data_IF_356906712330
#
_entry.id   IF_356906712330
#
_cell.length_a   1.000
_cell.length_b   1.000
_cell.length_c   1.000
_cell.angle_alpha   90.00
_cell.angle_beta   90.00
_cell.angle_gamma   90.00
#
_symmetry.space_group_name_H-M   'P 1'
#
loop_
_entity.id
_entity.type
_entity.pdbx_description
1 polymer ?
#
# COMPACT_ATOMS: atom_id res chain seq x y z
N UNK A 1 17.47 58.42 41.36
CA UNK A 1 17.98 57.32 40.57
C UNK A 1 17.08 55.92 40.74
N UNK A 2 15.93 55.80 39.42
CA UNK A 2 15.28 54.38 39.62
C UNK A 2 15.21 54.42 38.03
N UNK A 3 15.64 52.90 37.67
CA UNK A 3 15.43 52.53 36.62
C UNK A 3 15.17 51.08 36.53
N UNK A 4 14.00 50.86 35.96
CA UNK A 4 13.23 49.56 36.08
C UNK A 4 13.66 48.31 35.46
N UNK A 5 13.37 47.08 36.23
CA UNK A 5 13.72 45.88 35.00
C UNK A 5 12.82 44.68 34.26
N UNK A 6 13.13 44.89 33.18
CA UNK A 6 12.27 44.69 32.39
C UNK A 6 12.07 43.10 31.98
N UNK A 7 11.32 42.41 32.53
CA UNK A 7 10.99 41.01 32.37
C UNK A 7 10.39 40.62 30.75
N UNK A 8 11.34 39.91 30.75
CA UNK A 8 10.88 39.41 28.84
C UNK A 8 9.55 38.26 29.25
N UNK A 9 8.39 38.48 28.70
CA UNK A 9 7.38 37.60 28.52
C UNK A 9 7.62 36.66 27.31
N UNK A 10 7.76 36.17 26.81
CA UNK A 10 8.36 34.91 25.80
C UNK A 10 6.76 34.74 25.24
N UNK A 11 6.10 35.10 24.81
CA UNK A 11 4.91 34.50 23.92
C UNK A 11 5.14 33.71 22.95
N UNK A 12 4.67 32.65 23.03
CA UNK A 12 4.93 31.44 22.25
C UNK A 12 3.95 31.27 21.09
N UNK A 13 3.85 31.73 19.94
CA UNK A 13 3.34 31.56 18.73
C UNK A 13 2.68 30.32 18.21
N UNK A 14 1.86 29.35 18.55
CA UNK A 14 1.56 28.80 17.68
C UNK A 14 0.90 29.18 16.87
N UNK A 15 1.43 28.16 15.53
CA UNK A 15 1.39 28.83 13.94
C UNK A 15 0.50 27.29 13.80
N UNK A 16 -0.78 27.53 14.12
CA UNK A 16 -1.84 26.17 13.37
C UNK A 16 -1.56 26.85 12.16
N UNK A 17 -1.37 25.62 11.09
CA UNK A 17 -1.45 25.89 9.75
C UNK A 17 -2.87 25.41 9.18
N UNK A 18 -3.56 27.02 9.32
CA UNK A 18 -4.69 26.46 8.27
C UNK A 18 -4.27 26.30 6.82
N UNK A 19 -5.18 25.64 6.49
CA UNK A 19 -4.95 25.38 5.02
C UNK A 19 -5.22 27.06 4.05
N UNK A 20 -4.14 26.60 2.92
CA UNK A 20 -4.21 28.32 2.37
C UNK A 20 -5.06 28.47 1.28
N UNK A 21 -6.13 29.45 1.97
CA UNK A 21 -7.00 29.74 0.86
C UNK A 21 -6.81 30.81 0.00
N UNK A 22 -6.41 30.15 -1.39
CA UNK A 22 -6.16 31.27 -2.40
C UNK A 22 -7.42 30.87 -3.15
N UNK A 23 -8.11 31.73 -4.21
CA UNK A 23 -8.71 31.86 -4.87
C UNK A 23 -10.23 30.10 -4.37
N UNK A 24 -10.37 30.54 -3.20
CA UNK A 24 -11.68 29.06 -2.82
C UNK A 24 -11.65 28.16 -3.17
N UNK A 25 -10.29 27.45 -3.67
CA UNK A 25 -10.09 26.28 -3.50
C UNK A 25 -9.06 25.66 -2.19
N UNK A 26 -9.81 24.75 -1.61
CA UNK A 26 -8.76 24.23 -0.71
C UNK A 26 -7.96 23.23 -1.18
N UNK A 27 -6.46 23.24 -1.16
CA UNK A 27 -5.76 22.91 -1.55
C UNK A 27 -4.86 21.79 -0.52
N UNK A 28 -5.33 20.59 -1.21
CA UNK A 28 -4.60 19.49 -0.23
C UNK A 28 -5.78 18.46 0.23
N UNK A 29 -5.53 16.93 0.03
CA UNK A 29 -6.41 15.99 0.47
C UNK A 29 -6.76 16.42 1.78
N UNK A 30 -8.22 16.42 2.19
CA UNK A 30 -8.65 16.14 3.86
C UNK A 30 -8.10 15.10 4.63
N UNK A 31 -7.04 15.61 5.92
CA UNK A 31 -6.97 14.40 7.23
C UNK A 31 -7.49 13.96 7.57
N UNK A 32 -7.49 12.90 8.49
CA UNK A 32 -8.62 12.72 9.29
C UNK A 32 -7.51 12.91 10.64
N UNK A 33 -8.12 13.04 11.82
CA UNK A 33 -7.93 13.35 13.21
C UNK A 33 -8.19 12.79 14.28
N UNK A 34 -8.89 11.20 13.73
CA UNK A 34 -9.09 10.57 14.60
C UNK A 34 -8.48 10.04 15.51
N UNK A 35 -8.23 9.42 16.37
CA UNK A 35 -7.38 8.68 17.53
C UNK A 35 -6.91 7.56 17.10
N UNK A 36 -5.73 7.22 17.23
CA UNK A 36 -5.01 5.92 16.52
C UNK A 36 -5.87 4.71 18.16
N UNK A 37 -6.25 3.15 17.80
CA UNK A 37 -6.31 2.44 18.33
C UNK A 37 -5.30 1.18 18.06
N UNK A 38 -4.75 1.05 19.86
CA UNK A 38 -3.89 -0.24 19.97
C UNK A 38 -4.13 -1.72 19.21
N UNK A 39 -3.28 -1.78 18.87
CA UNK A 39 -3.76 -3.44 18.22
C UNK A 39 -2.75 -4.13 18.99
N UNK A 40 -3.39 -5.86 19.26
CA UNK A 40 -2.72 -6.65 19.53
C UNK A 40 -1.79 -7.32 18.46
N UNK A 41 -0.63 -8.10 18.67
CA UNK A 41 -0.02 -8.57 17.31
C UNK A 41 -0.49 -9.97 17.26
N UNK A 42 -1.48 -10.50 18.12
CA UNK A 42 -2.04 -11.62 17.77
C UNK A 42 -3.03 -10.87 16.65
N UNK A 43 -3.94 -9.95 16.72
CA UNK A 43 -4.69 -9.01 15.56
C UNK A 43 -4.24 -9.25 14.33
N UNK A 44 -3.06 -8.38 14.24
CA UNK A 44 -1.88 -7.94 13.01
C UNK A 44 -1.47 -9.44 12.78
N UNK A 45 -1.06 -10.45 13.12
CA UNK A 45 -1.13 -11.70 12.79
C UNK A 45 -2.07 -12.26 11.88
N UNK A 46 -3.04 -12.57 12.35
CA UNK A 46 -4.22 -12.94 11.87
C UNK A 46 -4.64 -12.42 10.80
N UNK A 47 -4.35 -10.90 10.38
CA UNK A 47 -4.91 -10.58 9.38
C UNK A 47 -3.97 -10.18 8.48
N UNK A 48 -2.51 -10.01 8.67
CA UNK A 48 -1.48 -9.31 8.07
C UNK A 48 -0.34 -10.28 7.61
N UNK A 49 -0.38 -11.37 8.67
CA UNK A 49 0.97 -12.43 8.95
C UNK A 49 1.08 -12.79 7.44
N UNK A 50 -0.05 -13.47 6.40
CA UNK A 50 0.41 -14.64 5.36
C UNK A 50 0.39 -13.31 4.02
N UNK A 51 -0.87 -12.28 3.98
CA UNK A 51 -0.33 -11.69 2.97
C UNK A 51 0.91 -11.08 2.68
N UNK A 52 1.87 -10.75 4.27
CA UNK A 52 2.85 -10.42 4.07
C UNK A 52 4.22 -11.45 3.69
N UNK A 53 3.78 -12.63 4.29
CA UNK A 53 4.78 -13.94 3.54
C UNK A 53 4.54 -13.60 1.62
N UNK A 54 3.19 -13.44 1.46
CA UNK A 54 3.40 -13.34 -0.27
C UNK A 54 3.85 -12.19 -0.53
N UNK A 55 3.43 -11.14 -0.14
CA UNK A 55 4.28 -9.89 -0.81
C UNK A 55 5.91 -10.03 -0.46
N UNK A 56 6.46 -10.58 0.48
CA UNK A 56 8.08 -10.93 0.72
C UNK A 56 8.33 -11.93 -0.71
N UNK A 57 7.17 -13.02 -0.81
CA UNK A 57 7.69 -14.39 -1.86
C UNK A 57 7.97 -13.40 -3.16
N UNK A 58 7.36 -12.07 -3.61
CA UNK A 58 7.06 -11.96 -4.77
C UNK A 58 8.38 -11.27 -5.34
N UNK A 59 9.36 -10.63 -4.44
CA UNK A 59 10.76 -10.49 -4.74
C UNK A 59 11.29 -11.54 -5.08
N UNK A 60 11.15 -12.83 -5.06
CA UNK A 60 11.90 -13.94 -5.59
C UNK A 60 11.86 -14.60 -6.98
N UNK A 61 12.76 -15.02 -7.35
CA UNK A 61 12.76 -15.28 -9.06
C UNK A 61 11.84 -16.48 -9.59
N UNK A 62 10.98 -16.16 -10.66
CA UNK A 62 9.95 -16.50 -10.79
C UNK A 62 10.13 -18.55 -11.03
N UNK A 63 11.44 -18.58 -11.21
CA UNK A 63 12.18 -20.49 -11.15
C UNK A 63 11.60 -21.00 -9.36
N UNK A 64 12.09 -20.04 -8.86
CA UNK A 64 12.02 -20.29 -7.06
C UNK A 64 10.52 -20.50 -6.79
N UNK A 65 9.92 -19.82 -7.26
CA UNK A 65 8.46 -19.67 -7.00
C UNK A 65 7.54 -20.49 -8.00
N UNK A 66 7.99 -21.01 -8.89
CA UNK A 66 7.27 -22.22 -9.82
C UNK A 66 7.42 -24.01 -8.75
N UNK A 67 8.90 -23.67 -8.33
CA UNK A 67 9.08 -24.99 -7.41
C UNK A 67 8.97 -24.83 -6.15
N UNK A 68 7.80 -23.47 -5.02
CA UNK A 68 7.69 -23.24 -4.44
C UNK A 68 8.93 -23.07 -3.22
N UNK A 69 10.33 -22.73 -3.99
CA UNK A 69 11.56 -22.98 -3.10
C UNK A 69 12.24 -21.91 -2.98
N UNK A 70 11.42 -20.88 -2.69
CA UNK A 70 11.79 -19.21 -2.25
C UNK A 70 12.32 -18.84 -1.28
N UNK A 71 12.85 -19.91 -0.27
CA UNK A 71 13.69 -19.84 1.46
C UNK A 71 12.34 -19.33 2.28
N UNK A 72 12.93 -18.59 2.79
CA UNK A 72 12.02 -18.70 4.38
C UNK A 72 10.73 -17.68 4.14
N UNK A 73 10.40 -17.09 2.97
CA UNK A 73 8.97 -16.36 2.33
C UNK A 73 7.82 -17.42 1.93
N UNK A 74 8.79 -18.70 1.21
CA UNK A 74 7.47 -19.55 0.86
C UNK A 74 7.73 -20.90 2.18
N UNK A 75 8.42 -21.03 2.80
CA UNK A 75 8.72 -22.05 4.04
C UNK A 75 7.42 -21.50 5.24
N UNK A 76 7.06 -20.45 4.58
CA UNK A 76 6.41 -19.83 6.24
C UNK A 76 4.65 -20.05 5.58
N UNK A 77 4.50 -20.15 4.18
CA UNK A 77 3.00 -20.66 3.69
C UNK A 77 3.26 -21.90 2.75
N UNK A 78 3.02 -22.71 3.50
CA UNK A 78 3.12 -23.84 3.19
C UNK A 78 1.79 -24.22 2.00
N UNK A 79 2.14 -25.68 1.16
CA UNK A 79 0.88 -26.36 0.98
C UNK A 79 0.14 -24.97 -0.44
N UNK A 80 1.03 -24.31 -0.99
CA UNK A 80 0.78 -23.00 -1.88
C UNK A 80 1.12 -24.09 -3.21
N UNK A 81 0.22 -23.68 -4.23
CA UNK A 81 0.58 -24.10 -5.43
C UNK A 81 0.44 -22.89 -6.62
N UNK A 82 2.16 -22.85 -7.05
CA UNK A 82 2.09 -21.59 -7.96
C UNK A 82 1.27 -22.28 -9.39
N UNK A 83 0.89 -21.10 -9.69
CA UNK A 83 -0.32 -21.23 -11.08
C UNK A 83 0.44 -20.42 -12.27
N UNK A 84 0.74 -19.13 -11.92
CA UNK A 84 1.40 -18.00 -13.24
C UNK A 84 2.22 -17.16 -12.67
N UNK A 85 3.07 -16.62 -13.52
CA UNK A 85 3.66 -15.51 -13.27
C UNK A 85 3.83 -14.55 -14.45
N UNK A 86 3.93 -13.01 -14.01
CA UNK A 86 4.64 -12.29 -15.09
C UNK A 86 4.96 -11.21 -14.56
N UNK A 87 5.67 -10.58 -15.54
CA UNK A 87 6.85 -9.26 -15.74
C UNK A 87 7.70 -9.96 -16.54
N UNK A 88 9.04 -8.36 -16.39
CA UNK A 88 9.95 -8.72 -17.20
C UNK A 88 10.90 -8.09 -16.18
N UNK A 89 11.16 -8.26 -14.15
CA UNK A 89 11.55 -7.68 -13.33
C UNK A 89 12.59 -6.62 -13.97
N UNK A 90 12.21 -5.89 -14.86
CA UNK A 90 12.61 -4.74 -15.82
C UNK A 90 11.43 -3.06 -15.45
N UNK A 91 10.70 -3.33 -16.50
CA UNK A 91 9.71 -1.87 -17.10
C UNK A 91 8.60 -2.46 -16.51
N UNK A 92 8.41 -3.89 -16.43
CA UNK A 92 6.89 -4.31 -15.32
C UNK A 92 7.42 -5.18 -14.42
N UNK A 93 7.40 -4.74 -12.82
CA UNK A 93 7.40 -5.46 -11.39
C UNK A 93 7.05 -6.84 -12.04
N UNK A 94 7.64 -7.82 -11.00
CA UNK A 94 7.09 -9.07 -11.15
C UNK A 94 5.62 -9.64 -10.48
N UNK A 95 5.46 -10.40 -10.78
CA UNK A 95 3.70 -10.75 -10.03
C UNK A 95 3.39 -12.38 -10.21
N UNK A 96 3.02 -12.84 -9.55
CA UNK A 96 2.53 -14.33 -9.75
C UNK A 96 1.22 -14.60 -8.75
N UNK A 97 0.63 -15.79 -9.85
CA UNK A 97 -0.71 -15.98 -9.52
C UNK A 97 -0.69 -17.32 -8.33
N UNK A 98 -1.14 -17.59 -7.09
CA UNK A 98 -0.77 -18.74 -6.72
C UNK A 98 -2.15 -19.01 -5.96
N UNK A 99 -2.27 -20.67 -6.03
CA UNK A 99 -3.91 -21.12 -5.08
C UNK A 99 -3.07 -21.31 -3.76
N UNK A 100 -3.37 -20.37 -2.10
CA UNK A 100 -3.19 -21.02 -1.21
C UNK A 100 -4.66 -22.08 -0.65
N UNK A 101 -4.25 -22.73 -0.41
CA UNK A 101 -5.45 -23.73 0.03
C UNK A 101 -6.20 -24.03 0.94
N UNK A 102 -5.20 -23.54 2.15
CA UNK A 102 -5.46 -23.44 3.73
C UNK A 102 -6.17 -21.74 4.00
N UNK A 103 -6.67 -20.84 3.25
CA UNK A 103 -7.51 -20.00 3.15
C UNK A 103 -8.51 -19.79 2.09
N UNK A 104 -8.35 -21.51 1.36
CA UNK A 104 -9.08 -21.37 0.29
C UNK A 104 -9.29 -20.05 -1.01
N UNK A 105 -7.68 -19.89 -1.38
CA UNK A 105 -7.94 -18.12 -1.91
C UNK A 105 -6.86 -18.16 -2.96
N UNK A 106 -7.32 -17.65 -4.42
CA UNK A 106 -6.11 -17.61 -4.53
C UNK A 106 -5.94 -15.50 -4.93
N UNK A 107 -4.18 -16.11 -4.65
CA UNK A 107 -3.22 -15.05 -4.04
C UNK A 107 -2.95 -14.77 -5.68
N UNK A 108 -2.90 -12.95 -5.68
CA UNK A 108 -2.13 -12.12 -6.81
C UNK A 108 -1.17 -11.26 -5.85
N UNK A 109 0.00 -11.34 -5.89
CA UNK A 109 1.28 -10.80 -5.13
C UNK A 109 1.98 -10.33 -6.04
N UNK A 110 2.65 -8.39 -6.15
CA UNK A 110 3.29 -7.74 -6.95
C UNK A 110 4.31 -7.40 -6.25
N UNK A 111 5.60 -7.41 -7.11
CA UNK A 111 6.90 -6.98 -6.69
C UNK A 111 7.21 -5.63 -6.28
N UNK A 112 7.57 -5.46 -5.43
CA UNK A 112 7.91 -3.89 -5.06
C UNK A 112 9.29 -3.51 -6.12
N UNK A 113 9.91 -2.39 -5.67
CA UNK A 113 10.98 -1.88 -6.49
C UNK A 113 12.26 -2.22 -5.63
N UNK A 114 13.29 -2.30 -6.51
CA UNK A 114 14.77 -2.67 -5.71
C UNK A 114 15.22 -0.96 -4.47
N UNK A 115 15.19 -1.51 -2.96
CA UNK A 115 15.47 -0.24 -2.13
C UNK A 115 16.19 0.48 -2.79
N UNK A 116 17.62 0.34 -3.40
CA UNK A 116 17.90 1.80 -3.80
C UNK A 116 17.70 2.32 -4.70
N UNK A 117 16.89 2.19 -5.31
CA UNK A 117 15.80 3.08 -6.25
C UNK A 117 14.63 3.57 -5.76
N UNK A 118 14.26 3.38 -4.42
CA UNK A 118 13.12 3.46 -3.70
C UNK A 118 13.50 5.25 -3.58
N UNK A 119 14.89 5.77 -2.65
CA UNK A 119 15.20 6.81 -2.48
C UNK A 119 15.22 7.74 -4.14
N UNK A 120 15.54 7.80 -5.43
CA UNK A 120 15.29 7.93 -6.87
C UNK A 120 13.63 8.00 -6.83
N UNK A 121 12.93 7.68 -6.58
CA UNK A 121 11.74 7.45 -6.85
C UNK A 121 10.72 8.88 -5.66
N UNK A 122 11.50 9.00 -4.75
CA UNK A 122 11.29 9.86 -3.87
C UNK A 122 11.70 11.19 -3.92
N UNK A 123 12.80 11.29 -4.59
CA UNK A 123 13.76 12.29 -5.37
C UNK A 123 13.29 13.02 -6.75
N UNK A 124 13.16 12.13 -7.75
CA UNK A 124 13.11 12.66 -9.09
C UNK A 124 11.60 12.84 -9.42
N UNK A 125 10.84 13.63 -8.62
CA UNK A 125 9.56 13.78 -8.77
C UNK A 125 8.92 14.51 -10.01
N UNK A 126 8.48 13.50 -10.60
CA UNK A 126 7.22 13.83 -11.95
C UNK A 126 6.35 12.78 -10.89
N UNK A 127 5.42 13.38 -10.19
CA UNK A 127 4.20 13.23 -10.08
C UNK A 127 2.68 13.45 -10.55
N UNK A 128 2.91 12.99 -11.60
CA UNK A 128 1.30 13.16 -12.68
C UNK A 128 0.38 12.24 -12.01
N UNK A 129 -0.73 12.78 -11.96
CA UNK A 129 -2.06 12.38 -11.60
C UNK A 129 -2.86 12.06 -13.27
N UNK A 130 -3.25 10.84 -13.79
CA UNK A 130 -4.15 10.59 -15.11
C UNK A 130 -5.35 10.21 -14.93
N UNK A 131 -6.25 10.32 -15.63
CA UNK A 131 -7.24 9.67 -15.35
C UNK A 131 -7.64 8.43 -15.41
N UNK A 132 -8.35 7.60 -14.78
CA UNK A 132 -8.49 6.29 -14.36
C UNK A 132 -9.06 5.58 -15.47
N UNK A 133 -8.62 4.39 -16.31
CA UNK A 133 -9.04 3.83 -17.46
C UNK A 133 -10.47 2.81 -16.61
N UNK A 134 -11.37 4.18 -17.70
CA UNK A 134 -12.85 3.67 -16.72
C UNK A 134 -13.24 2.35 -17.54
N UNK A 135 -13.14 1.90 -18.56
CA UNK A 135 -12.94 0.52 -19.31
C UNK A 135 -12.88 -0.82 -18.50
N UNK A 136 -11.87 -0.23 -17.62
CA UNK A 136 -11.40 -1.41 -16.44
C UNK A 136 -12.32 -1.35 -15.10
N UNK A 137 -12.27 0.13 -15.04
CA UNK A 137 -13.29 0.32 -13.50
C UNK A 137 -14.45 1.34 -13.98
N UNK A 138 -15.59 0.26 -14.81
CA UNK A 138 -16.76 0.68 -15.12
C UNK A 138 -17.71 1.73 -14.09
N UNK A 139 -17.61 1.26 -12.30
CA UNK A 139 -18.11 2.17 -11.50
C UNK A 139 -17.37 3.50 -11.26
N UNK A 140 -16.49 3.84 -11.93
CA UNK A 140 -15.50 5.19 -11.55
C UNK A 140 -15.64 5.80 -12.72
N UNK A 141 -16.31 5.67 -13.68
CA UNK A 141 -16.87 6.31 -14.59
C UNK A 141 -17.34 7.53 -14.24
N UNK A 142 -17.12 8.75 -14.49
CA UNK A 142 -17.65 10.31 -14.36
C UNK A 142 -17.42 10.79 -13.25
N UNK A 143 -16.56 9.95 -12.07
CA UNK A 143 -16.81 10.66 -10.35
C UNK A 143 -15.61 11.56 -10.72
N UNK A 144 -14.35 11.56 -12.01
CA UNK A 144 -13.22 12.46 -11.70
C UNK A 144 -11.88 11.43 -10.78
N UNK A 145 -12.01 10.52 -10.94
CA UNK A 145 -10.88 9.75 -10.14
C UNK A 145 -10.18 9.70 -11.34
N UNK A 146 -9.13 10.25 -10.63
CA UNK A 146 -7.44 10.27 -11.41
C UNK A 146 -6.06 9.57 -10.28
N UNK A 147 -5.63 8.60 -11.24
CA UNK A 147 -4.24 7.32 -10.31
C UNK A 147 -3.06 8.26 -11.05
N UNK A 148 -1.91 7.50 -10.02
CA UNK A 148 -0.87 8.40 -10.42
C UNK A 148 -0.50 7.76 -11.78
N UNK A 149 0.38 8.35 -12.77
CA UNK A 149 0.47 7.62 -14.40
C UNK A 149 1.50 7.03 -14.21
N UNK A 150 2.17 6.47 -13.49
CA UNK A 150 3.48 5.20 -13.50
C UNK A 150 2.33 4.43 -12.92
N UNK A 151 1.74 4.51 -12.06
CA UNK A 151 1.17 3.49 -11.61
C UNK A 151 0.23 2.73 -12.27
N UNK A 152 -0.87 3.47 -13.07
CA UNK A 152 -1.51 3.23 -14.19
C UNK A 152 -1.17 2.84 -15.15
N UNK A 153 -0.25 3.10 -15.93
CA UNK A 153 0.87 2.60 -16.91
C UNK A 153 1.37 1.17 -16.74
N UNK A 154 1.84 1.10 -15.71
CA UNK A 154 2.16 -0.10 -14.96
C UNK A 154 0.94 -1.44 -14.67
N UNK A 155 0.28 -1.40 -14.09
CA UNK A 155 -0.98 -2.10 -14.15
C UNK A 155 -1.66 -2.15 -15.12
N UNK A 156 -1.99 -1.68 -15.95
CA UNK A 156 -1.85 -1.39 -17.19
C UNK A 156 -2.02 -2.81 -18.32
N UNK A 157 -0.82 -2.99 -18.16
CA UNK A 157 0.35 -3.71 -19.02
C UNK A 157 0.22 -4.91 -18.30
N UNK A 158 -0.23 -5.48 -16.87
CA UNK A 158 -0.43 -6.60 -16.39
C UNK A 158 -2.27 -7.04 -16.38
N UNK A 159 -2.97 -6.08 -15.86
CA UNK A 159 -4.50 -6.39 -15.30
C UNK A 159 -4.85 -7.35 -16.71
N UNK A 160 -4.66 -7.38 -18.09
CA UNK A 160 -5.69 -8.26 -18.27
C UNK A 160 -4.93 -10.13 -18.12
N UNK A 161 -4.01 -10.00 -18.38
CA UNK A 161 -3.16 -11.40 -18.13
C UNK A 161 -3.48 -11.92 -16.53
N UNK A 162 -3.70 -10.85 -15.42
CA UNK A 162 -4.37 -10.84 -14.45
C UNK A 162 -5.74 -11.57 -14.56
N UNK A 163 -6.42 -10.69 -14.76
CA UNK A 163 -7.75 -10.77 -14.73
C UNK A 163 -8.10 -12.25 -15.30
N UNK A 164 -7.52 -12.78 -16.32
CA UNK A 164 -7.91 -14.19 -17.07
C UNK A 164 -7.19 -15.25 -15.98
N UNK A 165 -6.10 -15.06 -15.35
CA UNK A 165 -5.48 -16.03 -14.61
C UNK A 165 -6.33 -16.22 -13.06
N UNK A 166 -6.79 -14.88 -12.86
CA UNK A 166 -7.49 -15.28 -11.39
C UNK A 166 -8.76 -16.00 -11.85
N UNK A 167 -9.58 -15.77 -13.30
CA UNK A 167 -10.44 -16.48 -13.21
C UNK A 167 -10.18 -17.77 -13.61
N UNK A 168 -9.14 -18.21 -14.78
CA UNK A 168 -8.80 -19.43 -14.60
C UNK A 168 -8.72 -20.70 -13.49
N UNK A 169 -7.70 -19.93 -12.48
CA UNK A 169 -7.60 -20.43 -11.27
C UNK A 169 -8.96 -20.42 -10.35
N UNK A 170 -9.66 -19.67 -10.21
CA UNK A 170 -10.86 -19.82 -9.60
C UNK A 170 -11.57 -21.07 -9.94
N UNK A 171 -12.12 -20.99 -11.14
CA UNK A 171 -12.66 -21.98 -12.02
C UNK A 171 -11.91 -23.91 -11.83
N UNK A 172 -10.48 -23.73 -12.00
CA UNK A 172 -10.10 -25.31 -11.68
C UNK A 172 -9.94 -25.09 -10.58
N UNK A 173 -9.62 -24.32 -8.89
CA UNK A 173 -9.73 -25.37 -7.85
C UNK A 173 -10.66 -25.24 -7.01
N UNK A 174 -12.05 -24.05 -7.62
CA UNK A 174 -12.95 -24.02 -6.54
C UNK A 174 -13.01 -22.98 -5.87
N UNK A 175 -12.07 -22.02 -6.33
CA UNK A 175 -11.64 -21.35 -4.47
C UNK A 175 -12.58 -20.02 -4.89
N UNK A 176 -12.94 -19.42 -3.53
CA UNK A 176 -14.16 -18.38 -3.71
C UNK A 176 -13.54 -16.93 -3.12
N UNK A 177 -12.06 -17.24 -2.79
CA UNK A 177 -11.45 -16.07 -2.06
C UNK A 177 -10.25 -15.73 -3.39
N UNK A 178 -10.25 -14.41 -2.90
CA UNK A 178 -9.18 -13.96 -3.91
C UNK A 178 -8.48 -12.50 -2.74
N UNK A 179 -7.05 -13.07 -2.44
CA UNK A 179 -6.02 -12.23 -1.82
C UNK A 179 -5.10 -11.77 -3.00
N UNK A 180 -5.32 -10.15 -2.55
CA UNK A 180 -4.55 -9.47 -3.87
C UNK A 180 -3.02 -8.82 -2.80
N UNK A 181 -1.83 -8.37 -2.48
CA UNK A 181 -0.83 -8.38 -1.79
C UNK A 181 0.08 -7.69 -2.72
N UNK A 182 1.24 -7.07 -2.00
CA UNK A 182 2.49 -6.00 -2.61
C UNK A 182 2.59 -5.13 -0.97
N UNK A 183 4.16 -4.68 -1.71
CA UNK A 183 5.01 -4.14 -0.92
C UNK A 183 5.37 -3.21 -1.91
N UNK A 184 5.58 -1.75 -1.40
CA UNK A 184 6.31 -0.54 -2.37
C UNK A 184 5.44 -0.17 -3.52
N UNK A 185 6.47 -0.19 -4.35
CA UNK A 185 5.43 -0.05 -6.06
C UNK A 185 4.26 -1.00 -5.74
N UNK A 186 4.61 -2.37 -5.87
CA UNK A 186 3.99 -3.35 -5.85
C UNK A 186 2.78 -3.10 -5.14
N UNK A 187 2.77 -2.73 -4.05
CA UNK A 187 1.12 -2.22 -2.81
C UNK A 187 0.31 -1.45 -3.71
N UNK A 188 0.49 -0.56 -4.48
CA UNK A 188 0.35 0.42 -5.29
C UNK A 188 -0.65 -0.58 -6.29
N UNK A 189 0.33 -1.08 -7.14
CA UNK A 189 -0.05 -2.37 -7.88
C UNK A 189 -1.48 -3.20 -7.67
N UNK A 190 -1.49 -3.31 -6.23
CA UNK A 190 -2.28 -4.89 -5.57
C UNK A 190 -3.71 -3.96 -5.27
N UNK A 191 -3.65 -2.50 -5.20
CA UNK A 191 -5.13 -1.88 -4.50
C UNK A 191 -5.50 -1.31 -5.94
N UNK A 192 -4.98 -1.14 -6.88
CA UNK A 192 -5.67 -0.93 -8.82
C UNK A 192 -6.01 -2.05 -9.06
N UNK A 193 -5.13 -3.51 -8.78
CA UNK A 193 -5.18 -4.65 -9.38
C UNK A 193 -6.55 -5.33 -8.10
N UNK A 194 -6.79 -5.15 -7.11
CA UNK A 194 -7.99 -5.51 -6.55
C UNK A 194 -9.17 -4.90 -6.68
N UNK A 195 -9.21 -3.65 -6.72
CA UNK A 195 -10.28 -2.60 -7.05
C UNK A 195 -10.62 -2.74 -8.31
N UNK A 196 -9.78 -3.51 -10.00
CA UNK A 196 -10.34 -3.89 -10.70
C UNK A 196 -10.81 -5.34 -10.17
N UNK A 197 -10.41 -6.44 -10.19
CA UNK A 197 -10.77 -8.12 -9.73
C UNK A 197 -12.38 -7.48 -8.90
N UNK A 198 -12.46 -6.92 -8.04
CA UNK A 198 -13.83 -6.91 -7.51
C UNK A 198 -14.84 -6.04 -7.95
N UNK A 199 -14.81 -5.12 -9.67
CA UNK A 199 -15.75 -5.21 -10.60
C UNK A 199 -15.75 -6.14 -11.43
N UNK A 200 -14.54 -6.75 -12.03
CA UNK A 200 -14.62 -7.88 -13.14
C UNK A 200 -14.83 -9.30 -13.27
N UNK A 201 -14.63 -9.91 -11.43
CA UNK A 201 -15.40 -10.93 -11.08
C UNK A 201 -16.84 -11.25 -10.44
N UNK A 202 -17.01 -12.41 -10.36
CA UNK A 202 -18.37 -12.60 -10.01
C UNK A 202 -18.68 -12.24 -8.64
N UNK A 203 -19.98 -11.17 -8.37
CA UNK A 203 -20.07 -10.96 -6.59
C UNK A 203 -19.82 -11.81 -5.40
N UNK A 204 -20.18 -13.13 -6.10
CA UNK A 204 -20.05 -14.32 -4.67
C UNK A 204 -18.42 -14.48 -4.62
N UNK A 205 -17.56 -14.05 -5.73
CA UNK A 205 -16.08 -13.93 -4.98
C UNK A 205 -15.54 -12.90 -4.21
N UNK A 206 -15.03 -13.17 -2.84
CA UNK A 206 -14.68 -12.60 -2.23
C UNK A 206 -13.05 -11.67 -2.41
N UNK A 207 -12.81 -10.77 -2.12
CA UNK A 207 -11.67 -9.96 -2.71
C UNK A 207 -10.83 -8.88 -1.92
N UNK A 208 -10.05 -9.61 -0.99
CA UNK A 208 -9.40 -8.83 0.00
C UNK A 208 -8.03 -8.50 -0.20
N UNK A 209 -7.86 -6.67 -0.02
CA UNK A 209 -6.66 -6.04 -0.46
C UNK A 209 -5.50 -5.81 0.92
N UNK A 210 -4.60 -6.41 1.01
CA UNK A 210 -3.70 -6.51 1.77
C UNK A 210 -2.31 -6.05 1.66
N UNK A 211 -1.61 -4.88 1.72
CA UNK A 211 -0.48 -4.18 1.58
C UNK A 211 0.59 -3.52 2.45
N UNK A 212 1.59 -3.21 2.24
CA UNK A 212 2.43 -3.23 3.06
C UNK A 212 3.60 -1.85 2.39
N UNK A 213 3.78 -0.73 2.90
CA UNK A 213 4.91 -0.03 2.44
C UNK A 213 4.26 1.14 1.35
N UNK A 214 2.60 1.05 1.43
CA UNK A 214 1.87 1.05 -0.10
C UNK A 214 1.91 2.75 0.23
N UNK A 215 2.40 3.77 -1.46
CA UNK A 215 2.71 4.64 -1.81
C UNK A 215 0.99 5.15 -2.03
N UNK A 216 0.71 7.14 -1.85
CA UNK A 216 -0.19 7.35 -2.36
C UNK A 216 -0.57 6.78 -3.83
N UNK A 217 -1.75 6.31 -4.37
CA UNK A 217 -1.93 5.96 -5.94
C UNK A 217 -2.30 6.65 -6.73
N UNK A 218 -3.70 7.75 -6.14
CA UNK A 218 -4.07 8.65 -6.65
C UNK A 218 -5.20 9.41 -5.64
N UNK A 219 -5.99 10.20 -6.53
CA UNK A 219 -6.48 11.71 -5.91
C UNK A 219 -7.12 11.34 -4.92
N UNK A 220 -8.10 12.37 -3.93
CA UNK A 220 -9.32 11.97 -3.29
C UNK A 220 -10.19 11.23 -3.65
N UNK A 221 -11.02 11.51 -4.85
CA UNK A 221 -12.16 10.92 -5.72
C UNK A 221 -11.66 9.20 -5.57
N UNK A 222 -10.18 8.89 -6.08
CA UNK A 222 -9.50 7.34 -6.07
C UNK A 222 -9.83 7.14 -4.45
N UNK A 223 -9.16 7.71 -3.57
CA UNK A 223 -9.37 7.42 -2.29
C UNK A 223 -10.53 6.79 -1.90
N UNK A 224 -11.38 7.64 -2.04
CA UNK A 224 -13.51 7.16 -1.81
C UNK A 224 -13.44 6.25 -2.48
N UNK A 225 -13.45 6.43 -3.93
CA UNK A 225 -13.41 5.00 -4.71
C UNK A 225 -12.84 3.55 -4.10
N UNK A 226 -11.73 3.72 -3.54
CA UNK A 226 -11.23 2.19 -3.03
C UNK A 226 -12.35 2.11 -1.79
N UNK A 227 -12.77 2.93 -0.75
CA UNK A 227 -13.24 2.81 0.60
C UNK A 227 -14.61 2.26 0.06
N UNK A 228 -15.27 3.10 -1.01
CA UNK A 228 -16.86 2.16 -1.26
C UNK A 228 -16.36 1.31 -2.09
N UNK A 229 -15.51 0.52 -2.13
CA UNK A 229 -15.27 -0.62 -3.12
C UNK A 229 -14.70 -1.67 -2.38
N UNK A 230 -15.00 -1.32 -1.26
CA UNK A 230 -15.00 -2.83 -0.05
C UNK A 230 -12.94 -2.12 0.53
N UNK A 231 -12.60 -1.01 0.33
CA UNK A 231 -11.25 -0.83 1.32
C UNK A 231 -10.10 -1.45 0.79
N UNK A 232 -9.20 -1.71 1.62
CA UNK A 232 -7.80 -1.99 1.86
C UNK A 232 -7.38 -2.21 2.79
N UNK A 233 -6.41 -2.81 3.31
CA UNK A 233 -6.16 -2.68 4.77
C UNK A 233 -4.79 -2.51 4.53
N UNK A 234 -3.86 -1.72 4.72
CA UNK A 234 -2.82 -1.64 4.62
C UNK A 234 -1.43 -1.35 5.89
N UNK A 235 0.06 -1.62 5.90
CA UNK A 235 0.81 -1.57 7.10
C UNK A 235 2.06 -0.50 6.36
N UNK A 236 1.86 0.88 7.03
CA UNK A 236 3.08 1.75 7.30
C UNK A 236 3.78 1.55 8.58
N UNK A 237 5.37 1.55 8.45
CA UNK A 237 6.26 1.61 9.17
C UNK A 237 6.87 2.85 9.59
N UNK A 238 7.18 3.05 11.04
CA UNK A 238 7.60 4.14 11.67
C UNK A 238 7.90 5.07 10.83
N UNK A 239 8.70 5.46 10.13
CA UNK A 239 9.36 6.78 9.75
C UNK A 239 9.68 6.16 7.87
N UNK A 240 8.94 5.58 7.48
CA UNK A 240 9.18 5.17 6.30
C UNK A 240 8.58 5.95 5.27
N UNK A 241 9.19 6.62 4.22
CA UNK A 241 9.00 7.99 3.57
C UNK A 241 7.77 7.52 2.17
N UNK A 242 7.64 6.22 2.22
CA UNK A 242 7.20 5.81 0.85
C UNK A 242 5.27 6.10 0.94
N UNK A 243 4.72 5.94 1.30
CA UNK A 243 3.64 6.11 2.01
C UNK A 243 3.35 7.27 1.90
N UNK A 244 4.18 8.23 2.59
CA UNK A 244 4.33 9.87 2.65
C UNK A 244 4.43 10.15 1.05
N UNK A 245 4.63 9.53 0.21
CA UNK A 245 4.32 10.47 -1.39
C UNK A 245 3.82 9.35 -2.05
N UNK A 246 3.51 10.23 -3.34
CA UNK A 246 3.18 11.38 -3.58
C UNK A 246 2.66 11.98 -2.29
N UNK A 247 2.99 13.53 -2.30
CA UNK A 247 2.68 14.30 -1.42
C UNK A 247 0.91 14.66 -1.21
N UNK A 248 0.71 15.18 -0.32
CA UNK A 248 -0.64 15.46 -0.57
C UNK A 248 -1.22 16.99 -1.24
N UNK A 249 -0.26 17.72 -1.32
CA UNK A 249 -0.37 18.71 -1.51
C UNK A 249 -0.40 18.47 -3.18
N UNK A 250 -0.11 17.65 -3.95
CA UNK A 250 -0.82 17.34 -5.21
C UNK A 250 -1.74 16.55 -5.60
N UNK A 251 -2.54 17.06 -4.60
CA UNK A 251 -4.02 16.16 -4.65
C UNK A 251 -4.36 14.50 -4.46
N UNK A 252 -2.94 13.97 -4.65
CA UNK A 252 -3.18 12.21 -3.94
C UNK A 252 -3.73 12.47 -2.65
N UNK A 253 -4.29 11.27 -2.39
CA UNK A 253 -4.58 10.79 -0.63
C UNK A 253 -4.34 9.17 -0.87
N UNK A 254 -4.43 8.53 0.19
CA UNK A 254 -4.62 7.37 1.09
C UNK A 254 -6.00 7.40 1.31
N UNK A 255 -6.32 5.91 0.79
CA UNK A 255 -8.04 5.26 1.51
C UNK A 255 -7.63 5.51 2.93
N UNK A 256 -8.85 4.71 3.54
CA UNK A 256 -8.96 4.70 4.61
C UNK A 256 -8.19 3.18 4.93
N UNK A 257 -7.80 3.18 6.36
CA UNK A 257 -7.58 1.17 6.72
C UNK A 257 -6.07 1.28 6.88
N UNK A 258 -5.28 2.17 7.20
CA UNK A 258 -4.04 1.91 7.78
C UNK A 258 -3.83 1.63 9.18
N UNK A 259 -2.89 0.62 8.96
CA UNK A 259 -1.85 0.02 10.75
C UNK A 259 -0.87 0.26 10.78
N UNK A 260 -0.43 1.03 11.55
CA UNK A 260 0.96 2.15 11.59
C UNK A 260 1.74 1.30 12.70
N UNK A 261 2.91 0.45 12.50
CA UNK A 261 3.91 0.08 13.35
C UNK A 261 4.41 1.53 13.88
N UNK A 262 4.88 1.87 15.45
CA UNK A 262 4.86 3.00 15.78
C UNK A 262 6.09 3.10 15.82
N UNK A 263 7.04 2.20 16.48
CA UNK A 263 8.47 1.77 16.28
C UNK A 263 9.01 0.70 16.46
N UNK A 264 10.31 0.45 16.84
CA UNK A 264 11.40 -0.46 16.41
C UNK A 264 10.90 -1.72 17.35
N UNK A 265 10.17 -1.72 18.22
CA UNK A 265 9.81 -2.91 19.07
C UNK A 265 8.68 -4.12 18.18
N UNK A 266 8.42 -3.91 16.88
CA UNK A 266 7.54 -4.35 16.42
C UNK A 266 6.03 -5.17 17.07
N UNK A 267 6.17 -4.55 18.13
CA UNK A 267 4.99 -4.58 19.16
C UNK A 267 3.54 -3.52 19.20
N UNK A 268 4.14 -2.35 18.80
CA UNK A 268 3.74 -0.94 19.41
C UNK A 268 2.94 -0.50 18.01
N UNK A 269 1.81 -1.24 17.36
CA UNK A 269 0.74 -1.43 15.73
C UNK A 269 -0.60 -0.10 16.81
N UNK A 270 -0.54 0.21 16.01
CA UNK A 270 -2.10 1.25 16.01
C UNK A 270 -3.07 1.07 14.51
N UNK A 271 -4.66 0.67 14.95
CA UNK A 271 -5.16 1.20 13.80
C UNK A 271 -5.43 2.69 13.83
N UNK A 272 -5.06 3.44 12.43
CA UNK A 272 -5.50 4.64 12.00
C UNK A 272 -6.77 5.05 11.62
N UNK A 273 -7.80 5.03 12.09
CA UNK A 273 -9.03 5.89 11.59
C UNK A 273 -9.16 6.82 10.52
N UNK A 274 -9.79 6.45 9.14
CA UNK A 274 -9.92 7.42 8.36
C UNK A 274 -8.97 7.38 7.12
N UNK A 275 -9.28 8.40 6.43
CA UNK A 275 -7.73 8.40 5.13
C UNK A 275 -6.76 9.51 6.05
N UNK A 276 -5.34 9.43 5.15
CA UNK A 276 -4.33 9.77 5.44
C UNK A 276 -4.43 10.88 7.08
N UNK A 277 -4.54 9.85 8.28
CA UNK A 277 -4.52 10.60 9.97
C UNK A 277 -3.28 10.97 10.03
N UNK A 278 -3.34 12.30 10.42
CA UNK A 278 -1.92 13.13 11.14
C UNK A 278 -1.62 12.46 12.16
N UNK A 279 -1.83 11.39 13.20
CA UNK A 279 -1.87 10.90 14.40
C UNK A 279 -0.94 9.78 13.61
N UNK A 280 -1.08 9.12 12.43
CA UNK A 280 0.08 7.84 12.18
C UNK A 280 0.85 8.52 10.69
N UNK A 281 0.92 8.29 9.55
CA UNK A 281 2.27 8.04 9.04
C UNK A 281 2.17 9.08 7.67
N UNK A 282 1.18 10.23 8.35
CA UNK A 282 0.84 11.25 7.36
C UNK A 282 0.94 12.45 8.39
N UNK A 283 1.30 12.67 9.71
CA UNK A 283 1.61 13.33 10.75
C UNK A 283 3.74 13.05 10.69
N UNK A 284 3.97 12.60 9.90
CA UNK A 284 5.52 11.91 10.05
C UNK A 284 6.20 13.05 9.45
N UNK A 285 7.17 13.75 9.90
CA UNK A 285 8.15 14.66 8.85
C UNK A 285 8.78 14.22 8.22
N UNK A 286 8.67 14.79 7.27
CA UNK A 286 9.07 14.42 5.38
C UNK A 286 10.83 14.65 5.58
N UNK A 287 11.44 15.37 6.39
CA UNK A 287 13.01 15.35 6.97
C UNK A 287 13.29 14.41 8.06
N UNK A 288 12.44 13.63 8.58
CA UNK A 288 13.17 12.88 9.71
C UNK A 288 12.13 11.24 8.88
N UNK A 289 13.10 10.90 7.88
CA UNK A 289 12.83 9.26 7.17
C UNK A 289 13.57 8.69 7.20
N UNK A 290 13.37 7.10 7.17
CA UNK A 290 14.22 6.19 7.36
C UNK A 290 14.18 5.18 5.91
N UNK A 291 14.83 4.93 4.90
CA UNK A 291 14.87 3.64 4.28
C UNK A 291 14.75 2.23 4.83
N UNK A 292 15.44 2.55 5.87
CA UNK A 292 15.25 1.08 6.75
C UNK A 292 13.99 0.42 7.02
N UNK A 293 13.19 1.69 7.74
CA UNK A 293 11.99 1.48 8.19
C UNK A 293 10.86 0.80 6.66
N UNK A 294 11.49 1.32 5.41
CA UNK A 294 10.61 1.02 4.11
C UNK A 294 11.00 -0.63 4.03
N UNK A 295 12.04 -1.39 4.22
CA UNK A 295 12.48 -2.69 4.28
C UNK A 295 11.74 -3.67 5.43
N UNK A 296 11.48 -2.81 6.84
CA UNK A 296 11.34 -3.46 7.80
C UNK A 296 12.58 -3.52 9.19
N UNK A 297 12.30 -4.70 9.88
CA UNK A 297 11.02 -4.91 10.04
C UNK A 297 9.61 -4.27 10.20
N UNK A 298 8.50 -4.78 10.14
CA UNK A 298 7.47 -4.13 10.04
C UNK A 298 6.47 -4.90 11.87
N UNK A 299 6.38 -6.24 11.45
CA UNK A 299 6.44 -7.00 12.50
C UNK A 299 6.51 -8.55 12.34
N UNK A 300 6.51 -9.25 13.39
CA UNK A 300 7.22 -10.52 12.99
C UNK A 300 8.36 -10.63 12.12
N UNK A 301 8.83 -10.05 12.55
CA UNK A 301 10.50 -10.37 11.60
C UNK A 301 10.06 -9.94 10.34
N UNK A 302 8.96 -9.51 10.14
CA UNK A 302 8.80 -9.41 8.93
C UNK A 302 9.79 -8.26 8.19
N UNK A 303 10.24 -8.47 6.95
CA UNK A 303 11.33 -7.80 6.00
C UNK A 303 11.55 -7.97 4.72
N UNK A 304 11.33 -6.70 3.80
CA UNK A 304 10.54 -6.75 2.22
C UNK A 304 11.72 -6.61 1.53
N UNK A 305 12.34 -7.43 0.37
CA UNK A 305 13.02 -7.16 -0.22
C UNK A 305 13.73 -8.83 -1.27
N UNK A 306 14.40 -8.71 -2.01
CA UNK A 306 15.74 -10.06 -2.66
C UNK A 306 16.32 -10.50 -1.51
N UNK A 307 16.67 -9.95 -0.89
CA UNK A 307 17.55 -9.96 0.16
C UNK A 307 16.52 -11.19 1.09
N UNK A 308 15.67 -11.50 0.74
CA UNK A 308 15.09 -12.66 1.93
C UNK A 308 14.89 -13.98 0.67
N UNK A 309 14.98 -13.85 -0.54
CA UNK A 309 14.54 -15.24 -0.97
C UNK A 309 16.00 -15.65 -0.81
N UNK A 310 15.82 -17.28 -0.86
CA UNK A 310 16.99 -18.23 -1.32
C UNK A 310 17.69 -18.59 -2.54
#
# INVERSE_FOLDING_TARGET
>A
MLSATLSLIACAVTVTALPFSLFGHTFGAPESKGTPAPLSLATVNSTLLRPAQFARAAYCSGASLESWSCGLPCDQVNGVKFLQAGGDQGSIPFYFIAHDPEQDSIVVAHEGTDPNKILSLVNDVEFLLDDIDESRFPRAAGQGIKVHTGFQSTFERTADGILSGVQTALLSTGASNVLVTGHSLGAALAMLTGSMLRESLDPSVSVTISTFGMPRAGNQAWANFVDSNGGVTFMTNQHDPVPSVPPLLLEFAHPSGEIHVVDSSQRNIVSCPGQDNENCISGNSLFDVSIGDHLGPYFSDITFGSSECA
#
